data_IF_272910287783
#
_entry.id   IF_272910287783
#
_cell.length_a   1.000
_cell.length_b   1.000
_cell.length_c   1.000
_cell.angle_alpha   90.00
_cell.angle_beta   90.00
_cell.angle_gamma   90.00
#
_symmetry.space_group_name_H-M   'P 1'
#
loop_
_entity.id
_entity.type
_entity.pdbx_description
1 polymer ?
#
# COMPACT_ATOMS: atom_id res chain seq x y z
N UNK A 1 15.92 12.03 -29.00
CA UNK A 1 14.61 10.64 -28.58
C UNK A 1 13.45 11.40 -28.29
N UNK A 2 12.40 11.23 -28.82
CA UNK A 2 10.99 11.94 -28.04
C UNK A 2 10.43 10.49 -27.54
N UNK A 3 9.88 10.62 -26.05
CA UNK A 3 9.13 9.56 -25.25
C UNK A 3 7.77 9.58 -25.85
N UNK A 4 7.33 8.27 -26.55
CA UNK A 4 5.94 8.24 -27.17
C UNK A 4 5.14 8.20 -25.84
N UNK A 5 5.11 9.41 -25.17
CA UNK A 5 4.18 9.71 -23.86
C UNK A 5 2.52 8.51 -24.31
N UNK A 6 1.73 8.52 -25.11
CA UNK A 6 0.88 7.54 -25.21
C UNK A 6 0.86 6.33 -24.97
N UNK A 7 1.85 5.66 -25.83
CA UNK A 7 2.03 4.23 -25.45
C UNK A 7 2.68 3.99 -23.92
N UNK A 8 3.68 5.07 -23.73
CA UNK A 8 3.67 4.37 -22.53
C UNK A 8 2.83 4.49 -20.80
N UNK A 9 1.64 5.54 -21.58
CA UNK A 9 0.64 5.44 -20.14
C UNK A 9 -0.31 4.08 -20.66
N UNK A 10 -0.07 3.81 -21.86
CA UNK A 10 -1.27 2.94 -21.76
C UNK A 10 -0.33 1.03 -21.55
N UNK A 11 0.98 1.45 -21.68
CA UNK A 11 2.08 0.22 -20.39
C UNK A 11 1.72 0.35 -19.09
N UNK A 12 1.64 1.43 -18.52
CA UNK A 12 1.82 2.09 -17.06
C UNK A 12 -0.14 1.65 -16.58
N UNK A 13 -0.81 1.81 -17.58
CA UNK A 13 -1.94 0.82 -17.68
C UNK A 13 -2.73 -0.20 -17.73
N UNK A 14 -1.99 -1.13 -18.28
CA UNK A 14 -2.03 -2.51 -18.33
C UNK A 14 -2.22 -3.29 -17.31
N UNK A 15 -3.08 -4.74 -17.74
CA UNK A 15 -3.12 -5.60 -16.77
C UNK A 15 -1.96 -6.12 -16.58
N UNK A 16 -1.14 -6.29 -16.78
CA UNK A 16 0.40 -6.54 -16.60
C UNK A 16 0.88 -5.91 -15.46
N UNK A 17 0.85 -4.62 -15.56
CA UNK A 17 1.52 -3.82 -14.52
C UNK A 17 0.56 -3.39 -13.46
N UNK A 18 -1.01 -3.94 -13.59
CA UNK A 18 -1.78 -3.93 -12.09
C UNK A 18 -1.82 -5.35 -11.40
N UNK A 19 -1.40 -6.54 -12.06
CA UNK A 19 -0.91 -7.47 -11.08
C UNK A 19 0.03 -7.66 -10.49
N UNK A 20 1.18 -7.18 -11.33
CA UNK A 20 2.10 -6.99 -10.41
C UNK A 20 2.17 -5.82 -9.57
N UNK A 21 1.84 -4.84 -9.62
CA UNK A 21 1.66 -3.79 -8.37
C UNK A 21 0.21 -4.55 -7.44
N UNK A 22 -0.38 -5.02 -7.62
CA UNK A 22 -1.49 -6.11 -7.04
C UNK A 22 -0.60 -7.04 -6.04
N UNK A 23 0.58 -8.00 -6.64
CA UNK A 23 1.10 -8.91 -6.34
C UNK A 23 2.38 -8.18 -5.23
N UNK A 24 2.92 -7.15 -5.16
CA UNK A 24 4.19 -6.56 -4.35
C UNK A 24 2.96 -5.93 -3.32
N UNK A 25 1.77 -5.63 -3.70
CA UNK A 25 0.83 -4.92 -2.17
C UNK A 25 0.86 -6.23 -1.75
N UNK A 26 0.60 -7.20 -2.13
CA UNK A 26 0.01 -8.35 -0.93
C UNK A 26 1.29 -8.86 -0.66
N UNK A 27 2.62 -8.67 -1.11
CA UNK A 27 4.28 -8.53 -0.47
C UNK A 27 4.00 -7.43 0.79
N UNK A 28 4.01 -6.56 0.51
CA UNK A 28 4.01 -5.58 1.80
C UNK A 28 2.60 -5.64 3.03
N UNK A 29 1.67 -6.29 2.45
CA UNK A 29 -0.02 -6.47 3.35
C UNK A 29 0.78 -7.88 4.57
N UNK A 30 1.77 -8.91 3.70
CA UNK A 30 2.18 -9.58 4.79
C UNK A 30 3.02 -9.61 5.58
N UNK A 31 4.14 -8.28 5.10
CA UNK A 31 4.81 -7.77 6.41
C UNK A 31 4.21 -6.92 7.46
N UNK A 32 3.08 -6.55 6.87
CA UNK A 32 2.02 -4.91 7.62
C UNK A 32 1.46 -6.32 8.95
N UNK A 33 1.28 -7.17 8.35
CA UNK A 33 0.53 -8.64 8.95
C UNK A 33 1.27 -9.24 9.94
N UNK A 34 2.72 -9.29 9.77
CA UNK A 34 3.62 -9.84 10.32
C UNK A 34 3.92 -8.61 11.49
N UNK A 35 4.36 -8.10 11.35
CA UNK A 35 4.61 -6.72 11.87
C UNK A 35 3.55 -5.71 12.85
N UNK A 36 2.50 -6.24 12.50
CA UNK A 36 1.70 -5.71 13.19
C UNK A 36 1.73 -5.77 14.70
N UNK A 37 1.57 -4.83 16.01
CA UNK A 37 1.03 -4.85 17.06
C UNK A 37 0.01 -5.66 17.55
N UNK A 38 0.21 -6.41 18.24
CA UNK A 38 -1.14 -7.17 18.84
C UNK A 38 -1.51 -6.79 20.41
N UNK A 39 -3.03 -6.52 20.09
CA UNK A 39 -3.54 -5.87 21.64
C UNK A 39 -5.00 -6.86 21.40
N UNK A 40 -6.21 -6.53 20.45
CA UNK A 40 -7.03 -6.73 20.45
C UNK A 40 -7.47 -7.91 19.01
N UNK A 41 -5.94 -7.56 18.53
CA UNK A 41 -5.86 -8.65 17.10
C UNK A 41 -6.70 -7.88 15.64
N UNK A 42 -7.89 -6.77 16.33
CA UNK A 42 -8.59 -6.24 15.55
C UNK A 42 -7.42 -5.71 14.22
N UNK A 43 -6.97 -4.84 14.49
CA UNK A 43 -5.54 -3.83 13.58
C UNK A 43 -5.44 -4.94 12.64
N UNK A 44 -4.29 -6.25 13.19
CA UNK A 44 -3.56 -6.88 12.40
C UNK A 44 -4.57 -7.53 11.58
N UNK A 45 -6.06 -7.69 11.85
CA UNK A 45 -7.19 -8.54 10.73
C UNK A 45 -7.35 -7.70 9.81
N UNK A 46 -6.83 -5.98 9.61
CA UNK A 46 -8.01 -5.18 9.38
C UNK A 46 -6.90 -4.78 7.70
N UNK A 47 -6.26 -5.68 7.29
CA UNK A 47 -5.24 -5.00 6.43
C UNK A 47 -5.90 -5.51 5.03
N UNK A 48 -5.92 -4.20 4.01
CA UNK A 48 -6.22 -4.82 2.63
C UNK A 48 -5.62 -4.37 1.47
N UNK A 49 -5.88 -5.11 0.45
CA UNK A 49 -5.23 -4.35 -1.01
C UNK A 49 -5.92 -3.55 -1.40
N UNK A 50 -6.07 -2.37 -2.04
CA UNK A 50 -6.89 -1.58 -2.71
C UNK A 50 -6.11 -1.06 -4.28
N UNK A 51 -6.43 -1.71 -5.47
CA UNK A 51 -6.13 -1.48 -6.58
C UNK A 51 -6.50 -0.63 -7.23
N UNK A 52 -6.23 0.80 -7.82
CA UNK A 52 -7.22 1.63 -8.59
C UNK A 52 -6.54 2.21 -9.73
N UNK A 53 -6.86 1.76 -11.29
CA UNK A 53 -6.64 2.17 -12.07
C UNK A 53 -6.74 3.86 -12.29
N UNK A 54 -5.82 4.76 -13.03
CA UNK A 54 -5.80 6.02 -13.61
C UNK A 54 -5.36 6.81 -11.77
N UNK A 55 -4.57 6.24 -11.32
CA UNK A 55 -4.21 6.88 -10.45
C UNK A 55 -3.09 8.20 -10.70
N UNK A 56 -2.39 8.57 -9.66
CA UNK A 56 -1.38 9.34 -9.32
C UNK A 56 -2.26 10.84 -9.86
N UNK A 57 -1.24 12.07 -10.14
CA UNK A 57 -1.79 13.37 -10.53
C UNK A 57 -2.15 13.69 -11.70
N UNK A 58 -1.88 12.97 -12.95
CA UNK A 58 -2.42 13.18 -14.43
C UNK A 58 -3.22 11.99 -14.50
N UNK A 59 -3.59 10.98 -13.57
CA UNK A 59 -4.21 10.11 -14.04
C UNK A 59 -4.25 9.06 -15.02
N UNK A 60 -3.03 8.38 -14.92
CA UNK A 60 -2.41 7.99 -16.37
C UNK A 60 -1.60 7.39 -15.82
N UNK A 61 -1.73 6.30 -14.96
CA UNK A 61 -1.11 4.97 -14.66
C UNK A 61 -2.12 4.25 -13.51
N UNK A 62 -1.48 3.20 -13.36
CA UNK A 62 -2.71 1.99 -12.47
C UNK A 62 -1.87 2.51 -10.82
N UNK A 63 -2.65 2.51 -10.03
CA UNK A 63 -2.01 2.32 -8.63
C UNK A 63 -2.51 1.20 -7.65
N UNK A 64 -1.46 0.76 -6.64
CA UNK A 64 -2.12 -0.41 -5.65
C UNK A 64 -1.15 0.29 -4.12
N UNK A 65 -2.01 -0.09 -3.11
CA UNK A 65 -1.98 0.44 -2.30
C UNK A 65 -2.55 -0.32 -0.97
N UNK A 66 -1.80 -0.76 0.24
CA UNK A 66 -2.25 -1.63 1.77
C UNK A 66 -2.83 -0.28 2.25
N UNK A 67 -4.10 -0.73 2.93
CA UNK A 67 -4.79 -0.12 3.47
C UNK A 67 -4.96 -0.88 5.13
N UNK A 68 -5.56 -0.14 6.40
CA UNK A 68 -5.92 -0.53 7.35
C UNK A 68 -7.00 -0.13 7.61
N UNK A 69 -8.16 -0.63 7.91
CA UNK A 69 -9.86 -0.10 7.58
C UNK A 69 -10.43 -0.18 8.81
N UNK A 70 -9.53 -0.91 10.24
CA UNK A 70 -10.02 -0.56 11.17
C UNK A 70 -10.39 0.80 12.14
N UNK A 71 -11.16 0.85 12.85
CA UNK A 71 -11.49 2.59 13.04
C UNK A 71 -10.77 3.59 13.47
N UNK A 72 -9.73 2.21 14.17
CA UNK A 72 -8.90 3.41 15.16
C UNK A 72 -7.18 3.05 14.40
N UNK A 73 -7.26 2.44 12.99
CA UNK A 73 -5.91 2.39 12.46
C UNK A 73 -4.92 3.71 12.62
N UNK A 74 -5.88 4.69 12.69
CA UNK A 74 -4.90 5.91 12.59
C UNK A 74 -3.54 6.30 13.92
N UNK A 75 -4.88 5.39 14.88
CA UNK A 75 -3.78 6.34 16.14
C UNK A 75 -3.23 5.06 16.43
N UNK A 76 -2.89 3.78 15.83
CA UNK A 76 -2.22 2.40 16.11
C UNK A 76 -0.86 2.94 14.71
N UNK A 77 -1.29 3.87 13.75
CA UNK A 77 -0.04 3.93 12.96
C UNK A 77 1.06 5.36 13.66
N UNK A 78 -0.38 6.39 13.88
CA UNK A 78 0.24 8.10 14.50
C UNK A 78 0.87 8.04 15.92
N UNK A 79 -0.16 7.23 16.67
CA UNK A 79 0.16 7.77 18.27
C UNK A 79 -1.01 8.43 18.43
N UNK A 80 -1.11 9.09 19.34
CA UNK A 80 -2.20 10.17 20.18
C UNK A 80 -1.54 10.03 21.84
N UNK A 81 -1.98 11.10 22.40
CA UNK A 81 -1.50 11.42 23.20
C UNK A 81 -1.23 10.39 24.52
N UNK A 82 -0.05 9.93 24.61
CA UNK A 82 0.34 9.02 25.37
C UNK A 82 1.03 8.00 25.28
N UNK A 83 0.38 7.61 23.95
CA UNK A 83 0.46 6.33 23.32
C UNK A 83 1.64 6.29 21.56
N UNK A 84 2.83 5.56 21.61
CA UNK A 84 3.26 5.21 20.58
C UNK A 84 2.70 5.31 19.42
N UNK A 85 3.62 5.81 18.13
CA UNK A 85 3.44 5.40 17.42
C UNK A 85 3.88 4.11 16.28
N UNK A 86 3.30 3.21 15.76
CA UNK A 86 3.97 2.36 15.20
C UNK A 86 4.36 2.14 13.74
N UNK A 87 4.12 3.07 12.64
CA UNK A 87 4.12 3.38 11.73
C UNK A 87 4.11 2.33 11.41
N UNK A 88 3.44 0.98 11.25
CA UNK A 88 3.77 0.03 10.55
C UNK A 88 3.34 -0.64 9.12
N UNK A 89 2.02 0.59 8.46
CA UNK A 89 2.21 0.25 7.24
C UNK A 89 3.73 1.07 6.53
N UNK A 90 4.18 2.62 7.31
CA UNK A 90 5.13 2.71 6.32
C UNK A 90 6.27 2.18 6.18
N UNK A 91 6.59 1.41 7.58
CA UNK A 91 7.54 0.30 7.90
C UNK A 91 7.65 -0.79 6.78
N UNK A 92 6.42 -1.26 6.54
CA UNK A 92 5.78 -2.61 5.76
C UNK A 92 6.15 -1.91 4.27
N UNK A 93 6.01 -1.18 3.86
CA UNK A 93 6.33 -0.59 2.31
C UNK A 93 7.78 -0.13 2.17
N UNK A 94 8.35 0.56 3.17
CA UNK A 94 9.86 0.54 3.41
C UNK A 94 10.70 -0.73 3.15
N UNK A 95 10.51 -1.59 3.90
CA UNK A 95 11.17 -3.25 3.95
C UNK A 95 10.43 -4.02 2.76
N UNK A 96 9.28 -3.64 2.10
CA UNK A 96 8.70 -4.45 0.96
C UNK A 96 9.21 -3.99 -0.22
N UNK A 97 9.90 -2.60 -0.27
CA UNK A 97 10.81 -2.62 -1.77
C UNK A 97 11.50 -3.32 -1.66
N UNK A 98 12.16 -4.71 -2.09
CA UNK A 98 12.95 -5.69 -2.59
C UNK A 98 14.20 -4.90 -2.47
N UNK A 99 15.55 -5.01 -2.13
CA UNK A 99 16.99 -5.30 -2.29
C UNK A 99 17.16 -5.48 -3.70
#
# INVERSE_FOLDING_TARGET
>A
MKINRTGLRQLLDSSMITAALMSHAEEIKAVAEATAPVDSGTYKGSFEVWARRRMGVRKDRTGAAVINSARHARFVEYGGDGAPAHHTLLRAATNGRGT
#
